data_IF_996853461405
#
_entry.id   IF_996853461405
#
_cell.length_a   1.000
_cell.length_b   1.000
_cell.length_c   1.000
_cell.angle_alpha   90.00
_cell.angle_beta   90.00
_cell.angle_gamma   90.00
#
_symmetry.space_group_name_H-M   'P 1'
#
loop_
_entity.id
_entity.type
_entity.pdbx_description
1 polymer ?
#
# COMPACT_ATOMS: atom_id res chain seq x y z
N UNK A 1 43.46 -47.94 8.35
CA UNK A 1 42.68 -47.93 7.83
C UNK A 1 42.34 -46.70 7.26
N UNK A 2 42.21 -45.79 6.07
CA UNK A 2 41.22 -44.72 5.68
C UNK A 2 40.51 -44.96 4.51
N UNK A 3 39.26 -44.07 4.74
CA UNK A 3 38.21 -44.09 3.25
C UNK A 3 38.07 -42.84 3.58
N UNK A 4 38.27 -42.19 2.02
CA UNK A 4 38.03 -40.67 2.21
C UNK A 4 36.63 -40.49 0.78
N UNK A 5 35.77 -39.78 0.77
CA UNK A 5 34.92 -39.93 -0.35
C UNK A 5 34.23 -38.46 -0.17
N UNK A 6 34.63 -37.69 -1.34
CA UNK A 6 34.40 -36.18 -1.98
C UNK A 6 33.73 -36.39 -3.34
N UNK A 7 33.00 -35.59 -4.26
CA UNK A 7 32.14 -35.91 -5.17
C UNK A 7 31.03 -37.16 -5.29
N UNK A 8 29.80 -36.50 -5.91
CA UNK A 8 29.42 -35.81 -7.07
C UNK A 8 27.92 -35.24 -7.09
N UNK A 9 27.90 -33.57 -7.32
CA UNK A 9 26.40 -33.26 -7.78
C UNK A 9 25.22 -33.74 -8.51
N UNK A 10 24.59 -33.11 -7.79
CA UNK A 10 22.98 -32.85 -8.33
C UNK A 10 22.40 -33.02 -9.85
N UNK A 11 20.93 -32.91 -10.06
CA UNK A 11 19.76 -32.23 -9.59
C UNK A 11 18.79 -32.79 -10.59
N UNK A 12 17.40 -32.43 -9.52
CA UNK A 12 15.52 -32.64 -10.83
C UNK A 12 15.15 -33.77 -11.47
N UNK A 13 14.01 -34.36 -10.79
CA UNK A 13 12.92 -34.65 -11.89
C UNK A 13 10.95 -34.52 -11.09
N UNK A 14 10.68 -33.72 -11.83
CA UNK A 14 8.91 -33.70 -11.55
C UNK A 14 8.26 -34.54 -10.94
N UNK A 15 7.19 -35.14 -10.72
CA UNK A 15 5.99 -34.62 -11.26
C UNK A 15 4.33 -35.35 -10.22
N UNK A 16 3.57 -34.82 -10.29
CA UNK A 16 2.96 -34.14 -9.36
C UNK A 16 1.27 -35.62 -10.07
N UNK A 17 0.94 -36.06 -8.82
CA UNK A 17 -0.26 -37.20 -8.80
C UNK A 17 -1.65 -36.62 -8.36
N UNK A 18 -2.41 -35.40 -8.58
CA UNK A 18 -3.98 -35.46 -8.55
C UNK A 18 -4.48 -36.02 -9.96
N UNK A 19 -4.21 -37.12 -10.55
CA UNK A 19 -5.36 -37.98 -11.54
C UNK A 19 -5.62 -39.02 -11.01
N UNK A 20 -7.26 -39.06 -11.38
CA UNK A 20 -7.78 -40.43 -10.44
C UNK A 20 -7.94 -40.40 -9.33
N UNK A 21 -9.50 -39.88 -9.17
CA UNK A 21 -10.48 -40.52 -8.71
C UNK A 21 -11.93 -39.28 -9.05
N UNK A 22 -12.13 -39.95 -10.19
CA UNK A 22 -13.62 -39.05 -9.99
C UNK A 22 -15.00 -40.41 -10.36
N UNK A 23 -15.61 -41.21 -10.39
CA UNK A 23 -17.05 -41.69 -10.41
C UNK A 23 -17.51 -42.14 -9.21
N UNK A 24 -18.48 -41.51 -8.30
CA UNK A 24 -20.00 -41.61 -8.02
C UNK A 24 -20.61 -43.28 -7.72
N UNK A 25 -20.49 -43.60 -6.67
CA UNK A 25 -21.99 -44.32 -6.87
C UNK A 25 -22.86 -43.98 -5.71
N UNK A 26 -23.95 -43.49 -5.96
CA UNK A 26 -25.12 -43.41 -5.36
C UNK A 26 -26.06 -44.58 -4.58
N UNK A 27 -26.44 -44.18 -3.98
CA UNK A 27 -28.05 -45.21 -3.32
C UNK A 27 -27.03 -46.20 -2.27
N UNK A 28 -26.99 -45.70 -0.86
CA UNK A 28 -27.74 -45.81 0.26
C UNK A 28 -27.94 -44.84 0.95
N UNK A 29 -28.68 -44.15 0.64
CA UNK A 29 -29.24 -43.71 2.19
C UNK A 29 -29.55 -44.03 3.36
N UNK A 30 -29.69 -44.45 4.51
CA UNK A 30 -30.57 -44.03 5.78
C UNK A 30 -29.27 -44.08 6.84
N UNK A 31 -29.57 -43.13 7.82
CA UNK A 31 -29.31 -42.98 9.30
C UNK A 31 -27.72 -42.09 9.12
N UNK A 32 -28.16 -40.78 8.96
CA UNK A 32 -26.47 -39.98 9.70
C UNK A 32 -27.56 -39.60 11.85
N UNK A 33 -26.73 -40.35 12.06
CA UNK A 33 -26.18 -39.63 13.21
C UNK A 33 -25.46 -38.79 13.57
N UNK A 34 -25.86 -37.73 13.73
CA UNK A 34 -25.23 -35.80 13.62
C UNK A 34 -24.43 -36.08 14.90
N UNK A 35 -23.19 -36.53 14.64
CA UNK A 35 -22.49 -36.57 15.88
C UNK A 35 -21.47 -35.49 15.56
N UNK A 36 -22.49 -34.29 15.84
CA UNK A 36 -21.34 -32.98 15.92
C UNK A 36 -20.39 -33.52 16.99
N UNK A 37 -19.30 -33.10 16.63
CA UNK A 37 -18.06 -33.01 17.28
C UNK A 37 -18.42 -31.94 18.72
N UNK A 38 -18.71 -31.90 19.75
CA UNK A 38 -18.80 -31.33 20.90
C UNK A 38 -17.01 -30.78 20.80
N UNK A 39 -17.00 -29.62 20.18
CA UNK A 39 -15.67 -28.72 20.82
C UNK A 39 -16.03 -28.77 22.01
N UNK A 40 -15.53 -29.03 22.72
CA UNK A 40 -14.97 -28.66 24.34
C UNK A 40 -14.33 -27.33 24.17
N UNK A 41 -14.84 -26.07 24.46
CA UNK A 41 -14.56 -24.89 24.56
C UNK A 41 -13.78 -24.57 26.00
N UNK A 42 -12.88 -24.42 25.97
CA UNK A 42 -11.71 -24.63 27.14
C UNK A 42 -12.14 -22.74 27.90
N UNK A 43 -12.94 -22.68 28.92
CA UNK A 43 -13.27 -22.06 29.75
C UNK A 43 -12.73 -21.57 30.82
N UNK A 44 -11.46 -22.05 31.48
CA UNK A 44 -10.48 -21.29 31.60
C UNK A 44 -10.51 -19.71 31.42
N UNK A 45 -9.53 -19.48 32.25
CA UNK A 45 -8.82 -17.72 32.48
C UNK A 45 -7.89 -18.02 31.02
N UNK A 46 -7.06 -18.88 30.88
CA UNK A 46 -5.97 -18.95 29.90
C UNK A 46 -7.01 -19.04 28.37
N UNK A 47 -8.35 -19.87 28.40
CA UNK A 47 -8.96 -19.73 27.27
C UNK A 47 -9.77 -18.67 26.69
N UNK A 48 -9.59 -18.17 27.81
CA UNK A 48 -10.86 -16.60 27.55
C UNK A 48 -9.88 -15.48 27.63
N UNK A 49 -8.66 -15.52 27.60
CA UNK A 49 -7.35 -15.04 27.51
C UNK A 49 -7.25 -14.84 26.11
N UNK A 50 -7.55 -15.47 25.43
CA UNK A 50 -6.90 -15.75 23.75
C UNK A 50 -8.25 -15.54 22.78
N UNK A 51 -9.07 -14.93 23.67
CA UNK A 51 -10.14 -13.77 22.99
C UNK A 51 -9.76 -12.20 23.08
N UNK A 52 -8.89 -12.35 24.17
CA UNK A 52 -8.05 -10.74 25.06
C UNK A 52 -7.15 -10.64 24.43
N UNK A 53 -6.05 -11.46 23.62
CA UNK A 53 -4.92 -11.56 23.42
C UNK A 53 -4.43 -9.74 23.09
N UNK A 54 -3.78 -9.20 23.89
CA UNK A 54 -3.39 -7.62 24.32
C UNK A 54 -3.76 -6.99 22.97
N UNK A 55 -3.52 -7.29 21.91
CA UNK A 55 -3.56 -7.10 20.03
C UNK A 55 -4.70 -6.97 19.64
N UNK A 56 -6.25 -7.53 19.88
CA UNK A 56 -7.24 -7.79 18.93
C UNK A 56 -7.39 -6.92 17.62
N UNK A 57 -7.67 -5.42 18.62
CA UNK A 57 -8.03 -4.11 17.55
C UNK A 57 -6.80 -3.66 17.26
N UNK A 58 -5.78 -4.03 17.66
CA UNK A 58 -4.24 -3.60 17.25
C UNK A 58 -3.93 -4.22 15.91
N UNK A 59 -4.43 -5.53 15.59
CA UNK A 59 -3.96 -6.54 14.42
C UNK A 59 -5.17 -5.74 13.55
N UNK A 60 -6.55 -5.20 14.15
CA UNK A 60 -6.94 -4.68 12.89
C UNK A 60 -6.33 -3.45 12.17
N UNK A 61 -6.19 -2.28 13.24
CA UNK A 61 -5.02 -1.17 12.92
C UNK A 61 -3.77 -1.71 11.82
N UNK A 62 -3.09 -2.33 12.58
CA UNK A 62 -1.93 -3.30 12.19
C UNK A 62 -2.08 -3.57 10.90
N UNK A 63 -3.59 -4.67 10.30
CA UNK A 63 -3.66 -5.02 9.22
C UNK A 63 -4.10 -3.75 8.39
N UNK A 64 -5.07 -2.50 8.80
CA UNK A 64 -5.42 -1.25 7.72
C UNK A 64 -3.89 -0.48 7.48
N UNK A 65 -2.74 -0.37 8.29
CA UNK A 65 -1.50 -0.09 7.98
C UNK A 65 -0.74 -1.06 7.20
N UNK A 66 -0.76 -2.05 7.16
CA UNK A 66 -0.08 -3.38 5.88
C UNK A 66 -0.79 -3.36 4.87
N UNK A 67 -1.75 -3.19 4.86
CA UNK A 67 -2.58 -3.73 3.68
C UNK A 67 -2.99 -1.63 2.62
N UNK A 68 -2.22 -1.14 3.67
CA UNK A 68 -2.30 0.88 2.76
C UNK A 68 -0.79 0.07 2.31
N UNK A 69 0.46 -0.42 2.81
CA UNK A 69 1.77 -0.65 2.31
C UNK A 69 1.47 -2.16 1.25
N UNK A 70 0.53 -2.85 1.26
CA UNK A 70 0.46 -3.75 0.12
C UNK A 70 -0.43 -3.46 -0.97
N UNK A 71 0.29 -3.17 -2.43
CA UNK A 71 -0.60 -2.83 -3.35
C UNK A 71 -1.15 -2.69 -3.95
N UNK A 72 -2.61 -3.24 -3.16
CA UNK A 72 -4.11 -3.47 -3.50
C UNK A 72 -4.54 -2.36 -2.80
N UNK A 73 -5.49 -1.37 -3.33
CA UNK A 73 -6.60 -0.91 -2.98
C UNK A 73 -7.49 -1.73 -2.62
N UNK A 74 -7.82 -1.98 -1.07
CA UNK A 74 -9.02 -2.32 -0.72
C UNK A 74 -9.19 -1.13 0.18
N UNK A 75 -9.90 -0.28 0.20
CA UNK A 75 -11.50 0.03 0.47
C UNK A 75 -10.90 -0.02 2.80
N UNK A 76 -9.47 0.29 3.20
CA UNK A 76 -9.26 0.32 4.30
C UNK A 76 -9.18 1.73 4.95
N UNK A 77 -10.24 2.42 4.91
CA UNK A 77 -9.66 3.97 5.39
C UNK A 77 -10.16 4.34 6.76
N UNK A 78 -9.62 5.51 7.67
CA UNK A 78 -10.15 5.47 9.01
C UNK A 78 -11.63 5.77 9.14
N UNK A 79 -12.58 6.13 8.43
CA UNK A 79 -13.95 6.22 9.01
C UNK A 79 -13.82 4.00 8.76
N UNK A 80 -13.77 3.12 7.89
CA UNK A 80 -13.85 1.49 7.97
C UNK A 80 -13.25 1.31 9.34
N UNK A 81 -12.02 1.93 9.90
CA UNK A 81 -11.49 0.99 11.06
C UNK A 81 -12.55 1.19 12.27
N UNK A 82 -13.03 2.67 12.33
CA UNK A 82 -14.34 2.39 13.25
C UNK A 82 -15.40 1.60 13.08
N UNK A 83 -15.63 1.12 11.76
CA UNK A 83 -16.60 0.43 11.68
C UNK A 83 -16.29 -1.23 11.76
N UNK A 84 -15.07 -1.60 11.74
CA UNK A 84 -14.24 -2.82 12.12
C UNK A 84 -14.37 -3.11 13.60
N UNK A 85 -13.93 -1.76 14.15
CA UNK A 85 -13.55 -1.87 15.37
C UNK A 85 -15.03 -2.19 16.31
N UNK A 86 -16.08 -1.89 15.63
CA UNK A 86 -17.21 -1.97 16.04
C UNK A 86 -17.92 -3.35 15.68
N UNK A 87 -17.82 -4.05 14.89
CA UNK A 87 -17.93 -5.74 14.36
C UNK A 87 -17.48 -6.59 15.22
N UNK A 88 -16.20 -6.25 15.38
CA UNK A 88 -14.98 -6.92 16.46
C UNK A 88 -15.35 -6.72 17.96
N UNK A 89 -15.83 -5.65 18.34
CA UNK A 89 -16.16 -5.65 19.46
C UNK A 89 -17.39 -6.53 19.82
N UNK A 90 -18.59 -6.62 18.90
CA UNK A 90 -19.95 -7.25 18.73
C UNK A 90 -19.58 -8.67 18.52
N UNK A 91 -18.53 -8.92 18.08
CA UNK A 91 -18.35 -10.33 17.56
C UNK A 91 -17.66 -10.84 18.88
N UNK A 92 -16.87 -10.10 20.12
CA UNK A 92 -16.26 -10.64 21.02
C UNK A 92 -17.34 -11.08 22.42
N UNK A 93 -18.35 -9.19 22.26
CA UNK A 93 -18.83 -9.45 23.44
C UNK A 93 -19.85 -10.87 23.17
N UNK A 94 -20.87 -11.08 21.96
CA UNK A 94 -21.66 -12.85 21.57
C UNK A 94 -20.89 -13.76 22.76
N UNK A 95 -19.72 -14.32 22.15
CA UNK A 95 -18.79 -14.81 22.71
C UNK A 95 -18.51 -14.93 24.31
N UNK A 96 -18.67 -13.65 25.56
CA UNK A 96 -18.11 -13.83 26.37
C UNK A 96 -20.04 -14.02 26.89
N UNK A 97 -20.81 -13.43 26.19
CA UNK A 97 -22.30 -13.52 26.67
C UNK A 97 -22.56 -14.77 26.07
N UNK A 98 -22.54 -16.03 25.60
CA UNK A 98 -22.91 -17.14 25.00
C UNK A 98 -21.38 -18.02 26.21
N UNK A 99 -20.38 -17.93 26.25
CA UNK A 99 -19.25 -18.67 26.94
C UNK A 99 -18.78 -18.34 28.29
N UNK A 100 -19.08 -17.46 28.80
CA UNK A 100 -18.47 -17.26 30.06
C UNK A 100 -19.42 -17.55 31.07
N UNK A 101 -18.92 -17.79 32.03
CA UNK A 101 -20.07 -18.19 33.67
C UNK A 101 -20.18 -16.12 33.96
N UNK A 102 -21.41 -16.47 34.71
CA UNK A 102 -22.09 -15.18 34.68
C UNK A 102 -21.45 -14.70 35.87
N UNK A 103 -20.64 -15.19 37.07
CA UNK A 103 -20.31 -14.55 37.71
C UNK A 103 -18.72 -13.64 37.28
N UNK A 104 -18.13 -13.88 35.96
CA UNK A 104 -17.25 -13.42 35.57
C UNK A 104 -17.44 -12.46 33.75
N UNK A 105 -18.82 -12.52 33.86
CA UNK A 105 -18.85 -11.49 32.01
C UNK A 105 -19.07 -10.45 32.65
N UNK A 106 -18.91 -9.40 33.69
CA UNK A 106 -18.74 -8.40 33.84
C UNK A 106 -17.31 -7.75 33.83
N UNK A 107 -16.96 -8.69 34.83
CA UNK A 107 -14.98 -8.48 34.59
C UNK A 107 -14.64 -8.79 33.17
N UNK A 108 -15.20 -9.61 32.16
CA UNK A 108 -14.03 -9.63 30.58
C UNK A 108 -15.04 -8.70 29.99
N UNK A 109 -15.90 -7.81 30.45
CA UNK A 109 -17.05 -6.94 29.40
C UNK A 109 -16.30 -5.78 29.84
N UNK A 110 -15.61 -5.41 30.90
CA UNK A 110 -14.73 -4.00 31.20
C UNK A 110 -13.66 -4.24 30.63
N UNK A 111 -13.42 -5.42 30.51
CA UNK A 111 -11.55 -5.77 29.92
C UNK A 111 -11.94 -5.68 28.69
N UNK A 112 -13.08 -5.66 28.01
CA UNK A 112 -13.67 -6.17 26.46
C UNK A 112 -13.78 -4.15 25.75
N UNK A 113 -14.31 -3.52 26.95
CA UNK A 113 -14.60 -1.95 26.90
C UNK A 113 -13.10 -1.01 26.92
N UNK A 114 -12.60 -1.71 28.00
CA UNK A 114 -11.02 -0.98 28.36
C UNK A 114 -10.27 -0.85 26.59
N UNK A 115 -10.30 -2.04 26.28
CA UNK A 115 -9.68 -2.50 25.04
C UNK A 115 -9.72 -1.82 23.97
N UNK A 116 -11.49 -1.51 23.87
CA UNK A 116 -11.86 -1.00 22.94
C UNK A 116 -11.42 0.43 23.39
N UNK A 117 -12.03 1.42 24.12
CA UNK A 117 -11.46 2.86 24.25
C UNK A 117 -9.59 2.52 24.23
N UNK A 118 -8.78 1.74 24.52
CA UNK A 118 -7.47 2.14 24.15
C UNK A 118 -7.20 2.23 22.86
N UNK A 119 -7.74 1.40 21.82
CA UNK A 119 -7.99 1.00 20.67
C UNK A 119 -8.33 2.54 19.77
N UNK A 120 -9.54 3.02 20.31
CA UNK A 120 -10.13 4.33 19.58
C UNK A 120 -9.37 5.53 19.80
N UNK A 121 -8.51 5.54 21.34
CA UNK A 121 -7.88 6.74 21.52
C UNK A 121 -6.33 7.08 20.64
N UNK A 122 -5.56 5.53 20.36
CA UNK A 122 -4.55 5.57 19.77
C UNK A 122 -4.99 5.69 18.45
N UNK A 123 -6.24 4.89 17.87
CA UNK A 123 -6.57 5.49 16.32
C UNK A 123 -6.73 6.86 16.28
N UNK A 124 -7.20 7.58 16.85
CA UNK A 124 -7.36 9.05 17.50
C UNK A 124 -6.57 9.83 17.35
N UNK A 125 -5.63 9.65 17.97
CA UNK A 125 -4.23 10.52 17.97
C UNK A 125 -3.29 10.03 16.66
N UNK A 126 -3.12 8.96 16.45
CA UNK A 126 -2.90 8.78 15.17
C UNK A 126 -3.80 9.57 14.18
N UNK A 127 -4.52 9.74 14.14
CA UNK A 127 -5.53 10.46 12.93
C UNK A 127 -5.18 11.85 13.47
N UNK A 128 -5.01 12.57 14.98
CA UNK A 128 -4.64 14.01 15.08
C UNK A 128 -2.92 14.19 14.39
N UNK A 129 -2.45 13.50 15.03
CA UNK A 129 -0.65 13.71 14.66
C UNK A 129 -0.95 13.58 12.83
N UNK A 130 -1.55 12.98 11.91
CA UNK A 130 -1.63 13.24 10.45
C UNK A 130 -2.13 14.27 10.25
N UNK A 131 -3.28 14.60 10.67
CA UNK A 131 -3.42 16.46 10.36
C UNK A 131 -2.36 17.47 11.10
N UNK A 132 -1.92 17.15 11.75
CA UNK A 132 -1.21 18.19 12.30
C UNK A 132 0.16 18.13 11.62
N UNK A 133 0.71 17.33 11.20
CA UNK A 133 1.80 16.85 10.05
C UNK A 133 1.50 17.77 8.84
N UNK A 134 0.41 17.21 8.47
CA UNK A 134 -0.32 18.12 7.13
C UNK A 134 0.04 19.73 6.69
N UNK A 135 -0.71 19.96 8.37
CA UNK A 135 -0.96 21.90 8.18
C UNK A 135 0.74 22.12 8.26
N UNK A 136 1.79 21.53 9.06
CA UNK A 136 2.69 21.91 9.74
C UNK A 136 3.88 22.08 8.15
N UNK A 137 3.64 20.53 7.49
CA UNK A 137 4.24 20.98 6.21
C UNK A 137 3.87 21.78 5.08
N UNK A 138 2.72 22.28 5.47
CA UNK A 138 2.08 23.45 4.49
C UNK A 138 2.37 24.81 5.40
N UNK A 139 3.45 25.05 6.33
CA UNK A 139 3.16 26.28 6.92
C UNK A 139 2.05 26.93 7.46
N UNK A 140 1.11 26.38 7.83
CA UNK A 140 -0.48 26.47 8.31
C UNK A 140 -0.90 26.37 9.23
N UNK A 141 -1.39 26.83 10.53
CA UNK A 141 -1.96 26.74 11.50
C UNK A 141 -3.20 26.24 11.23
N UNK A 142 -3.73 24.70 11.91
CA UNK A 142 -5.00 24.29 12.27
C UNK A 142 -6.26 24.98 13.03
N UNK A 143 -7.34 25.87 12.40
CA UNK A 143 -8.17 25.79 13.31
C UNK A 143 -9.19 24.70 13.94
N UNK A 144 -8.90 23.98 13.08
CA UNK A 144 -9.53 22.53 14.24
C UNK A 144 -9.73 22.05 15.39
N UNK A 145 -10.61 22.16 16.05
CA UNK A 145 -10.43 21.88 17.69
C UNK A 145 -10.15 20.67 17.83
N UNK A 146 -9.12 20.10 18.11
CA UNK A 146 -8.58 18.64 18.37
C UNK A 146 -9.43 18.21 19.31
N UNK A 147 -9.75 18.76 20.61
CA UNK A 147 -10.59 18.69 21.44
C UNK A 147 -12.08 17.24 21.22
N UNK A 148 -12.48 18.82 20.22
CA UNK A 148 -14.38 18.53 19.64
C UNK A 148 -13.40 17.27 18.76
N UNK A 149 -12.30 17.79 18.08
CA UNK A 149 -12.24 16.23 16.79
C UNK A 149 -12.51 14.95 17.96
N UNK A 150 -11.60 14.63 18.75
CA UNK A 150 -11.12 13.58 19.30
C UNK A 150 -12.76 13.23 20.35
N UNK A 151 -13.38 14.05 20.63
CA UNK A 151 -14.59 13.91 21.89
C UNK A 151 -15.75 12.86 20.35
N UNK A 152 -15.67 13.87 19.38
CA UNK A 152 -16.52 13.06 17.87
C UNK A 152 -16.23 11.74 17.48
N UNK A 153 -14.90 11.94 17.32
CA UNK A 153 -14.32 10.66 17.02
C UNK A 153 -14.56 8.86 17.54
N UNK A 154 -14.54 9.82 19.16
CA UNK A 154 -15.02 8.65 20.46
C UNK A 154 -16.34 8.51 20.19
N UNK A 155 -17.33 9.51 20.17
CA UNK A 155 -18.63 9.40 19.95
C UNK A 155 -19.08 8.48 18.79
N UNK A 156 -18.47 8.48 18.07
CA UNK A 156 -18.62 8.15 16.42
C UNK A 156 -18.21 6.87 17.05
N UNK A 157 -17.39 6.21 17.50
CA UNK A 157 -16.55 4.60 18.03
C UNK A 157 -17.75 4.03 18.72
N UNK A 158 -18.13 4.91 20.02
CA UNK A 158 -19.28 4.22 20.49
C UNK A 158 -20.73 3.75 19.88
N UNK A 159 -21.00 5.04 18.97
CA UNK A 159 -22.49 5.02 18.43
C UNK A 159 -21.64 3.53 16.98
N UNK A 160 -20.87 3.35 16.60
CA UNK A 160 -20.96 2.10 15.91
C UNK A 160 -20.45 0.99 16.59
N UNK A 161 -19.67 1.09 17.63
CA UNK A 161 -19.58 -0.20 18.66
C UNK A 161 -21.98 -1.01 19.11
N UNK A 162 -22.39 0.27 19.47
CA UNK A 162 -24.12 -0.03 19.59
C UNK A 162 -24.37 -0.40 18.53
N UNK A 163 -24.18 0.07 17.37
CA UNK A 163 -24.78 -0.54 16.08
C UNK A 163 -24.91 -1.75 15.87
N UNK A 164 -23.50 -2.23 15.55
CA UNK A 164 -23.12 -3.89 15.97
C UNK A 164 -23.75 -4.63 17.03
N UNK A 165 -24.09 -4.37 18.32
CA UNK A 165 -24.18 -5.00 19.18
C UNK A 165 -25.64 -5.22 19.10
N UNK A 166 -26.57 -3.43 18.61
CA UNK A 166 -27.49 -4.14 18.35
C UNK A 166 -27.96 -4.72 17.17
N UNK A 167 -27.38 -5.26 16.70
CA UNK A 167 -27.66 -6.19 15.29
C UNK A 167 -28.66 -5.05 14.17
N UNK A 168 -28.28 -3.62 14.20
CA UNK A 168 -28.98 -2.80 13.48
C UNK A 168 -29.23 -2.75 12.11
N UNK A 169 -30.71 -3.19 11.47
CA UNK A 169 -30.96 -2.96 10.44
C UNK A 169 -31.16 -1.53 9.90
N UNK A 170 -30.64 -0.43 10.54
CA UNK A 170 -30.61 0.76 10.11
C UNK A 170 -29.34 1.01 9.06
N UNK A 171 -29.47 2.07 7.89
CA UNK A 171 -28.09 3.05 7.40
C UNK A 171 -27.44 3.28 7.99
N UNK A 172 -26.38 2.86 8.43
CA UNK A 172 -25.00 3.08 9.43
C UNK A 172 -25.22 4.50 9.24
N UNK A 173 -24.87 5.29 8.32
CA UNK A 173 -24.91 7.03 8.55
C UNK A 173 -25.37 7.47 9.48
N UNK A 174 -26.74 6.85 8.79
CA UNK A 174 -28.42 7.33 9.48
C UNK A 174 -28.42 6.89 11.34
N UNK A 175 -27.68 5.63 11.39
CA UNK A 175 -27.71 5.24 12.73
C UNK A 175 -26.80 6.27 13.58
N UNK A 176 -25.54 6.49 13.01
CA UNK A 176 -24.56 7.26 13.15
C UNK A 176 -25.10 9.01 13.79
N UNK A 177 -26.00 9.34 12.85
CA UNK A 177 -26.37 11.08 13.21
C UNK A 177 -27.99 10.84 14.06
N UNK A 178 -28.41 9.82 14.03
CA UNK A 178 -29.72 9.35 15.44
C UNK A 178 -28.38 8.94 16.52
N UNK A 179 -27.67 9.23 17.14
CA UNK A 179 -26.76 8.78 18.57
C UNK A 179 -26.29 10.31 18.58
N UNK A 180 -25.90 11.15 17.76
CA UNK A 180 -24.53 11.97 17.85
C UNK A 180 -25.55 13.10 17.36
N UNK A 181 -25.76 14.25 18.18
CA UNK A 181 -25.94 15.76 17.48
C UNK A 181 -25.00 16.24 16.92
N UNK A 182 -24.11 16.21 15.78
CA UNK A 182 -23.12 16.99 15.30
C UNK A 182 -22.96 18.04 15.33
N UNK A 183 -24.32 19.01 15.05
CA UNK A 183 -24.31 20.47 15.48
C UNK A 183 -23.95 21.37 16.74
N UNK A 184 -23.67 19.98 17.72
CA UNK A 184 -22.96 20.74 19.07
C UNK A 184 -22.20 20.58 19.23
N UNK A 185 -21.54 19.35 18.68
CA UNK A 185 -19.95 18.67 19.32
C UNK A 185 -18.82 18.44 18.43
N UNK A 186 -19.14 19.30 17.20
CA UNK A 186 -17.92 19.29 15.94
C UNK A 186 -18.13 20.72 14.90
N UNK A 187 -16.83 20.95 14.64
CA UNK A 187 -17.11 21.44 12.96
C UNK A 187 -17.66 21.08 11.76
N UNK A 188 -17.51 19.53 12.02
CA UNK A 188 -18.59 19.23 10.96
C UNK A 188 -20.20 18.84 11.21
N UNK A 189 -21.30 19.04 10.60
CA UNK A 189 -22.91 18.62 10.73
C UNK A 189 -22.99 17.74 10.35
N UNK A 190 -22.69 16.60 9.40
CA UNK A 190 -23.17 15.22 9.21
C UNK A 190 -22.08 14.38 9.36
N UNK A 191 -21.81 12.83 9.78
CA UNK A 191 -21.64 12.12 9.84
C UNK A 191 -20.37 11.56 8.64
N UNK A 192 -21.14 11.89 7.56
CA UNK A 192 -20.12 11.64 6.11
C UNK A 192 -19.72 12.62 5.96
N UNK A 193 -19.69 14.07 6.33
CA UNK A 193 -18.55 15.12 6.17
C UNK A 193 -17.40 14.35 6.49
N UNK A 194 -17.97 14.00 8.36
CA UNK A 194 -16.66 14.34 9.10
C UNK A 194 -15.82 12.77 8.60
N UNK A 195 -16.20 11.86 8.14
CA UNK A 195 -16.03 10.70 7.71
C UNK A 195 -15.19 10.91 6.17
N UNK A 196 -15.50 11.64 5.58
CA UNK A 196 -14.75 12.31 4.39
C UNK A 196 -13.67 13.09 3.97
N UNK A 197 -13.74 13.75 5.68
CA UNK A 197 -12.60 14.61 5.91
C UNK A 197 -11.67 13.91 6.53
N UNK A 198 -12.08 12.79 7.39
CA UNK A 198 -10.99 12.18 8.33
C UNK A 198 -10.16 11.41 6.82
N UNK A 199 -11.11 10.72 5.88
CA UNK A 199 -10.30 10.25 5.25
C UNK A 199 -9.56 10.61 4.34
N UNK A 200 -9.59 11.54 4.04
CA UNK A 200 -9.18 12.96 3.25
C UNK A 200 -7.56 13.00 3.44
N UNK A 201 -7.26 12.88 4.71
CA UNK A 201 -6.37 13.30 5.73
C UNK A 201 -5.62 12.28 5.90
N UNK A 202 -5.96 10.58 5.77
CA UNK A 202 -5.21 9.60 5.91
C UNK A 202 -4.71 9.44 4.45
N UNK A 203 -5.61 9.53 3.58
CA UNK A 203 -5.39 9.05 2.16
C UNK A 203 -3.77 10.27 1.93
N UNK A 204 -3.75 11.53 2.30
CA UNK A 204 -2.95 12.54 2.07
C UNK A 204 -1.87 12.20 2.36
N UNK A 205 -1.84 11.46 4.00
CA UNK A 205 -0.69 11.56 4.59
C UNK A 205 -0.19 9.95 3.86
N UNK A 206 -0.98 8.61 4.10
CA UNK A 206 -0.49 7.46 2.84
C UNK A 206 0.62 8.21 1.96
N UNK A 207 -0.67 8.88 0.65
CA UNK A 207 0.19 9.48 -0.63
C UNK A 207 2.09 9.71 -0.51
N UNK A 208 1.70 10.97 1.06
CA UNK A 208 2.84 11.72 1.16
C UNK A 208 4.22 10.80 1.50
N UNK A 209 3.88 9.31 2.01
CA UNK A 209 4.68 8.85 2.93
C UNK A 209 5.11 7.54 1.70
N UNK A 210 4.48 7.33 0.44
CA UNK A 210 4.46 6.73 -0.49
C UNK A 210 5.10 7.18 -1.17
N UNK A 211 5.24 8.74 -1.18
CA UNK A 211 6.06 9.63 -2.48
C UNK A 211 7.45 9.20 -2.00
N UNK A 212 7.83 9.78 -0.51
CA UNK A 212 8.84 9.76 -0.14
C UNK A 212 9.72 8.55 -0.39
N UNK A 213 9.12 7.23 0.05
CA UNK A 213 9.43 6.17 -0.16
C UNK A 213 10.00 6.08 -1.50
N UNK A 214 9.11 6.73 -2.80
CA UNK A 214 9.54 6.24 -3.62
C UNK A 214 11.09 7.44 -4.50
N UNK A 215 10.79 8.26 -3.97
CA UNK A 215 12.09 9.26 -3.42
C UNK A 215 13.15 9.17 -3.32
N UNK A 216 13.05 8.41 -2.10
CA UNK A 216 14.21 7.45 -1.67
C UNK A 216 14.78 6.61 -2.42
N UNK A 217 14.10 5.45 -3.16
CA UNK A 217 14.54 4.59 -3.84
C UNK A 217 14.92 4.85 -5.35
N UNK A 218 13.96 6.37 -5.68
CA UNK A 218 15.07 7.17 -6.73
C UNK A 218 16.75 7.76 -6.59
N UNK A 219 16.53 8.35 -5.31
CA UNK A 219 17.72 8.94 -4.72
C UNK A 219 18.91 7.61 -4.61
N UNK A 220 18.58 7.13 -4.24
CA UNK A 220 19.68 5.94 -3.67
C UNK A 220 20.30 5.53 -4.65
N UNK A 221 19.77 5.21 -5.77
CA UNK A 221 20.12 4.01 -7.05
C UNK A 221 20.53 4.95 -8.12
N UNK A 222 21.55 4.54 -8.95
CA UNK A 222 21.75 5.31 -10.19
C UNK A 222 20.74 4.36 -11.15
N UNK A 223 20.73 5.02 -12.54
CA UNK A 223 19.72 4.35 -13.69
C UNK A 223 19.66 3.33 -14.15
N UNK A 224 21.54 3.23 -14.18
CA UNK A 224 21.86 1.57 -14.24
C UNK A 224 21.63 0.50 -13.32
N UNK A 225 21.67 0.72 -12.40
CA UNK A 225 21.36 0.26 -11.37
C UNK A 225 19.95 -0.34 -11.32
N UNK A 226 19.07 0.73 -11.19
CA UNK A 226 17.75 0.93 -11.63
C UNK A 226 17.46 -0.23 -12.76
N UNK A 227 17.64 -0.03 -13.52
CA UNK A 227 17.34 -0.97 -15.20
C UNK A 227 18.13 -2.52 -14.97
N UNK A 228 19.04 -2.53 -14.31
CA UNK A 228 19.83 -4.02 -14.49
C UNK A 228 18.50 -4.46 -13.52
N UNK A 229 18.32 -4.30 -12.01
CA UNK A 229 17.89 -4.77 -10.79
C UNK A 229 15.88 -5.00 -11.39
N UNK A 230 15.37 -6.12 -11.84
CA UNK A 230 14.04 -6.20 -11.95
C UNK A 230 13.45 -5.95 -10.94
N UNK A 231 13.85 -6.11 -9.59
CA UNK A 231 12.96 -6.00 -8.84
C UNK A 231 12.91 -4.41 -8.32
N UNK A 232 13.98 -3.31 -8.58
CA UNK A 232 13.89 -2.24 -8.46
C UNK A 232 12.95 -1.47 -9.32
N UNK A 233 13.33 -2.05 -10.40
CA UNK A 233 12.15 -1.55 -11.59
C UNK A 233 10.72 -1.49 -11.34
N UNK A 234 10.33 -2.96 -11.10
CA UNK A 234 9.19 -3.12 -10.28
C UNK A 234 8.36 -2.64 -9.56
N UNK A 235 9.74 -2.34 -8.55
CA UNK A 235 9.19 -1.84 -7.76
C UNK A 235 8.71 -0.16 -7.66
N UNK A 236 9.37 0.51 -8.44
CA UNK A 236 9.15 2.00 -8.82
C UNK A 236 8.09 2.17 -9.59
N UNK A 237 7.77 1.09 -10.41
CA UNK A 237 6.60 1.20 -11.34
C UNK A 237 5.64 0.93 -10.60
N UNK A 238 5.53 0.40 -9.80
CA UNK A 238 4.24 -0.44 -9.00
C UNK A 238 3.97 0.86 -8.07
N UNK A 239 4.69 2.03 -7.26
CA UNK A 239 4.89 2.69 -6.53
C UNK A 239 3.93 3.75 -7.68
N UNK A 240 4.85 4.39 -8.49
CA UNK A 240 4.13 5.27 -9.64
C UNK A 240 2.29 5.03 -10.05
N UNK A 241 2.05 3.68 -10.14
CA UNK A 241 0.92 3.08 -11.05
C UNK A 241 -0.09 2.97 -9.40
N UNK A 242 0.38 3.21 -8.51
CA UNK A 242 -0.44 3.34 -6.77
C UNK A 242 -0.68 4.64 -6.62
N UNK A 243 0.40 5.24 -6.73
CA UNK A 243 0.04 6.99 -6.75
C UNK A 243 -0.90 7.99 -7.68
N UNK A 244 -0.72 7.19 -8.85
CA UNK A 244 -1.92 7.37 -10.01
C UNK A 244 -3.05 7.70 -9.45
N UNK A 245 -3.07 6.61 -8.88
CA UNK A 245 -4.33 6.01 -8.44
C UNK A 245 -5.13 6.59 -7.14
N UNK A 246 -3.81 6.78 -6.28
CA UNK A 246 -4.57 7.16 -4.93
C UNK A 246 -4.41 8.46 -4.85
N UNK A 247 -3.71 9.51 -5.73
CA UNK A 247 -3.65 11.02 -5.90
C UNK A 247 -5.71 11.34 -6.84
N UNK A 248 -5.33 10.22 -7.51
CA UNK A 248 -7.17 10.59 -8.39
C UNK A 248 -8.07 10.43 -7.30
N UNK A 249 -8.05 9.51 -6.33
CA UNK A 249 -8.97 8.64 -5.46
C UNK A 249 -9.20 9.89 -4.60
N UNK A 250 -7.94 10.61 -4.05
CA UNK A 250 -8.07 11.95 -3.00
C UNK A 250 -8.18 13.35 -3.59
N UNK A 251 -8.42 13.14 -4.84
CA UNK A 251 -8.96 14.37 -5.43
C UNK A 251 -10.93 14.12 -5.77
N UNK A 252 -11.11 12.98 -6.41
CA UNK A 252 -12.83 12.70 -6.48
C UNK A 252 -13.07 12.57 -4.70
N UNK A 253 -12.33 12.39 -4.13
CA UNK A 253 -12.70 12.68 -2.91
C UNK A 253 -12.57 14.17 -2.17
N UNK A 254 -12.15 14.49 -2.31
CA UNK A 254 -12.16 16.14 -1.95
C UNK A 254 -13.17 16.77 -2.38
N UNK A 255 -13.73 16.27 -4.00
CA UNK A 255 -14.82 17.21 -4.86
C UNK A 255 -16.07 16.55 -4.22
N UNK A 256 -16.04 15.57 -3.51
CA UNK A 256 -17.01 15.05 -3.05
C UNK A 256 -17.61 15.65 -1.63
N UNK A 257 -17.03 16.27 -1.25
CA UNK A 257 -17.72 17.27 0.04
C UNK A 257 -18.55 18.41 0.00
N UNK A 258 -19.76 17.66 0.90
CA UNK A 258 -20.60 19.32 0.57
C UNK A 258 -20.05 20.17 1.49
N UNK A 259 -19.78 21.23 0.88
CA UNK A 259 -19.34 22.55 1.53
C UNK A 259 -20.39 22.84 2.26
N UNK A 260 -21.48 22.71 2.52
CA UNK A 260 -22.18 23.62 3.45
C UNK A 260 -22.24 22.74 4.72
N UNK A 261 -21.52 21.88 4.85
CA UNK A 261 -21.50 21.22 6.00
C UNK A 261 -20.40 20.67 7.11
N UNK A 262 -19.63 21.94 6.69
CA UNK A 262 -18.38 22.27 7.34
C UNK A 262 -18.26 23.66 8.34
N UNK A 263 -17.79 24.13 9.26
CA UNK A 263 -17.88 25.43 9.65
C UNK A 263 -16.96 26.35 8.90
N UNK A 264 -17.23 27.86 8.93
CA UNK A 264 -17.28 28.47 7.74
C UNK A 264 -15.02 28.45 7.56
N UNK A 265 -15.03 28.67 9.03
CA UNK A 265 -13.51 28.75 9.58
C UNK A 265 -12.60 27.73 8.51
N UNK A 266 -12.78 26.67 9.67
CA UNK A 266 -12.47 25.65 9.13
C UNK A 266 -12.14 25.21 7.61
N UNK A 267 -13.46 24.86 7.46
CA UNK A 267 -13.75 24.72 5.55
C UNK A 267 -13.08 25.69 4.84
N UNK A 268 -12.05 26.92 5.17
CA UNK A 268 -11.73 27.89 4.32
C UNK A 268 -10.17 27.09 4.67
N UNK A 269 -9.74 26.91 5.58
CA UNK A 269 -8.53 26.60 5.94
C UNK A 269 -8.34 25.18 5.83
N UNK A 270 -8.99 24.39 5.65
CA UNK A 270 -9.13 22.89 4.89
C UNK A 270 -9.05 22.74 3.79
N UNK A 271 -9.91 23.62 2.46
CA UNK A 271 -9.69 23.56 1.55
C UNK A 271 -8.47 23.97 0.84
N UNK A 272 -8.34 25.61 1.46
CA UNK A 272 -6.72 25.86 1.27
C UNK A 272 -5.83 25.24 1.22
N UNK A 273 -5.76 24.06 2.47
CA UNK A 273 -4.53 23.30 2.81
C UNK A 273 -4.42 21.96 1.88
N UNK A 274 -5.70 21.25 1.06
CA UNK A 274 -5.65 20.24 0.40
C UNK A 274 -5.81 20.70 -1.13
N UNK A 275 -5.91 22.17 -1.64
CA UNK A 275 -5.65 22.22 -3.05
C UNK A 275 -4.10 22.17 -3.14
N UNK A 276 -3.43 23.23 -1.82
CA UNK A 276 -1.64 22.76 -1.83
C UNK A 276 -1.18 21.77 -1.93
N UNK A 277 -1.56 21.01 -1.04
CA UNK A 277 -1.15 19.35 -0.76
C UNK A 277 -1.34 18.28 -2.01
N UNK A 278 -3.12 18.77 -3.14
CA UNK A 278 -2.92 17.99 -4.27
C UNK A 278 -2.32 18.79 -5.30
N UNK A 279 -2.07 19.93 -5.58
CA UNK A 279 -1.12 20.56 -6.64
C UNK A 279 0.27 20.16 -6.32
N UNK A 280 0.70 20.24 -5.33
CA UNK A 280 2.32 19.60 -4.24
C UNK A 280 2.42 17.65 -5.13
N UNK A 281 1.27 17.45 -4.72
CA UNK A 281 1.29 15.83 -5.11
C UNK A 281 1.02 15.54 -6.30
N UNK A 282 0.40 16.02 -6.93
CA UNK A 282 0.10 16.27 -8.51
C UNK A 282 1.35 16.54 -9.19
N UNK A 283 2.49 17.54 -8.88
CA UNK A 283 3.68 17.61 -9.49
C UNK A 283 4.55 16.87 -9.65
N UNK A 284 4.87 16.46 -8.27
CA UNK A 284 6.05 15.65 -8.23
C UNK A 284 5.42 13.89 -8.82
N UNK A 285 4.09 13.59 -8.84
CA UNK A 285 3.67 12.31 -9.31
C UNK A 285 3.59 12.66 -10.46
N UNK A 286 4.02 13.65 -11.49
CA UNK A 286 4.02 14.06 -13.11
C UNK A 286 5.67 14.10 -13.03
N UNK A 287 6.60 14.56 -11.91
CA UNK A 287 7.82 14.36 -12.10
C UNK A 287 8.53 13.03 -12.00
N UNK A 288 7.88 12.48 -10.91
CA UNK A 288 8.07 10.64 -10.88
C UNK A 288 7.53 10.10 -11.97
N UNK A 289 6.75 10.30 -12.45
CA UNK A 289 5.97 9.35 -14.29
C UNK A 289 7.34 9.44 -15.32
N UNK A 290 7.40 10.87 -15.30
CA UNK A 290 8.27 11.10 -16.04
C UNK A 290 9.85 10.71 -15.92
N UNK A 291 10.40 10.52 -14.99
CA UNK A 291 11.56 9.77 -14.47
C UNK A 291 11.00 8.37 -14.76
N UNK A 292 10.34 7.59 -14.29
CA UNK A 292 10.08 5.86 -15.12
C UNK A 292 10.11 6.30 -16.40
N UNK A 293 9.25 6.93 -17.71
CA UNK A 293 9.57 7.01 -18.58
C UNK A 293 10.55 7.02 -19.13
N UNK A 294 11.91 7.98 -18.45
CA UNK A 294 13.20 7.81 -18.56
C UNK A 294 13.90 6.56 -18.65
N UNK A 295 13.31 5.91 -17.44
CA UNK A 295 14.08 4.70 -17.14
C UNK A 295 14.17 3.49 -18.19
N UNK A 296 12.83 3.64 -18.58
CA UNK A 296 12.24 2.48 -19.98
C UNK A 296 12.92 3.54 -21.57
N UNK A 297 12.79 3.90 -21.28
CA UNK A 297 14.02 4.93 -22.75
C UNK A 297 15.20 3.98 -22.45
N UNK A 298 15.79 4.43 -21.33
CA UNK A 298 17.06 4.45 -21.25
C UNK A 298 17.60 2.71 -21.41
N UNK A 299 16.59 1.56 -20.49
CA UNK A 299 17.01 0.19 -20.62
C UNK A 299 16.97 -0.27 -22.31
N UNK A 300 16.37 0.43 -23.17
CA UNK A 300 16.20 0.18 -24.61
C UNK A 300 16.90 0.37 -25.04
N UNK A 301 17.36 1.86 -24.76
CA UNK A 301 19.02 2.14 -25.65
C UNK A 301 20.03 1.19 -24.91
N UNK A 302 20.30 0.29 -24.00
CA UNK A 302 21.74 -0.08 -23.02
C UNK A 302 21.42 -1.38 -24.05
N UNK A 303 20.09 -1.35 -23.78
CA UNK A 303 19.92 -3.53 -24.77
C UNK A 303 20.19 -3.05 -25.85
N UNK A 304 20.37 -2.16 -26.33
CA UNK A 304 20.10 -1.97 -28.23
C UNK A 304 22.04 -1.61 -28.12
N UNK A 305 23.02 -0.91 -27.26
CA UNK A 305 24.26 -0.43 -27.14
C UNK A 305 24.88 -1.85 -26.88
N UNK A 306 24.27 -3.07 -25.65
CA UNK A 306 24.92 -4.43 -25.48
C UNK A 306 24.63 -5.06 -26.94
N UNK A 307 23.52 -5.21 -27.77
CA UNK A 307 23.72 -6.18 -29.26
C UNK A 307 24.08 -5.38 -30.23
N UNK A 308 24.85 -4.30 -29.86
CA UNK A 308 25.45 -3.69 -30.75
C UNK A 308 26.77 -3.87 -30.98
N UNK A 309 27.62 -3.56 -29.36
CA UNK A 309 28.78 -4.00 -28.90
C UNK A 309 29.01 -5.89 -29.12
N UNK A 310 27.87 -6.70 -28.64
CA UNK A 310 28.40 -7.90 -29.08
C UNK A 310 28.26 -8.38 -30.47
N UNK A 311 28.02 -7.76 -31.08
CA UNK A 311 28.21 -7.70 -32.54
C UNK A 311 29.59 -6.85 -32.98
N UNK A 312 29.54 -6.13 -32.56
CA UNK A 312 31.25 -5.34 -32.88
C UNK A 312 32.38 -6.61 -32.99
N UNK A 313 32.02 -7.00 -31.33
CA UNK A 313 33.51 -8.51 -31.34
C UNK A 313 33.33 -9.43 -32.30
N UNK A 314 31.97 -10.00 -32.10
CA UNK A 314 31.67 -10.95 -33.67
C UNK A 314 32.45 -10.37 -34.85
N UNK A 315 32.07 -9.16 -35.05
CA UNK A 315 32.73 -8.90 -36.45
C UNK A 315 34.56 -9.27 -36.23
N UNK A 316 34.95 -8.04 -35.30
CA UNK A 316 36.21 -8.10 -35.28
C UNK A 316 36.91 -9.90 -35.08
N UNK A 317 36.59 -10.24 -34.05
CA UNK A 317 36.64 -12.07 -34.17
C UNK A 317 36.67 -12.87 -35.59
N UNK A 318 36.14 -12.64 -36.73
CA UNK A 318 35.82 -12.50 -38.13
C UNK A 318 36.79 -12.11 -38.49
N UNK A 319 37.38 -10.65 -38.91
CA UNK A 319 37.59 -9.68 -39.39
C UNK A 319 39.65 -10.27 -38.73
N UNK A 320 39.75 -10.41 -37.97
CA UNK A 320 41.08 -11.22 -37.18
C UNK A 320 41.01 -12.63 -37.97
N UNK A 321 40.18 -13.53 -38.40
CA UNK A 321 40.78 -15.01 -38.82
C UNK A 321 40.86 -14.71 -40.52
N UNK A 322 40.04 -13.61 -41.12
CA UNK A 322 40.18 -13.31 -42.33
C UNK A 322 41.74 -12.57 -42.27
N UNK A 323 42.31 -12.01 -41.30
CA UNK A 323 43.37 -11.86 -41.41
C UNK A 323 44.62 -12.47 -41.48
N UNK A 324 44.41 -13.25 -40.70
CA UNK A 324 44.96 -15.21 -40.57
C UNK A 324 45.32 -15.59 -42.21
N UNK A 325 43.99 -15.56 -42.60
CA UNK A 325 44.17 -16.06 -44.29
C UNK A 325 44.46 -15.23 -45.06
N UNK A 326 44.87 -14.00 -44.71
CA UNK A 326 45.65 -13.08 -45.41
C UNK A 326 44.05 -12.32 -46.81
N UNK A 327 42.75 -12.91 -46.50
CA UNK A 327 41.41 -13.08 -47.57
C UNK A 327 41.47 -11.63 -47.64
N UNK A 328 41.51 -10.89 -48.39
CA UNK A 328 41.37 -8.96 -49.10
C UNK A 328 39.86 -8.17 -48.99
N UNK A 329 39.61 -9.35 -49.49
CA UNK A 329 37.87 -9.14 -49.69
C UNK A 329 37.48 -9.12 -48.56
N UNK A 330 37.45 -10.39 -47.75
CA UNK A 330 36.59 -10.23 -46.66
C UNK A 330 37.19 -9.01 -45.50
N UNK A 331 38.39 -8.94 -45.43
CA UNK A 331 38.87 -7.77 -44.64
C UNK A 331 38.27 -6.60 -44.88
N UNK A 332 38.02 -6.08 -46.31
CA UNK A 332 37.50 -5.06 -47.09
C UNK A 332 35.87 -5.16 -46.23
N UNK A 333 35.37 -6.13 -46.55
CA UNK A 333 34.18 -5.85 -46.23
C UNK A 333 33.83 -6.04 -44.48
N UNK A 334 34.41 -6.10 -43.29
CA UNK A 334 34.62 -6.78 -42.70
C UNK A 334 35.01 -5.20 -41.87
N UNK A 335 36.04 -4.68 -42.41
CA UNK A 335 36.10 -3.09 -41.81
C UNK A 335 35.07 -2.36 -42.40
N UNK A 336 34.51 -2.32 -43.18
CA UNK A 336 32.92 -1.75 -43.45
C UNK A 336 31.75 -1.87 -42.49
N UNK A 337 31.71 -3.26 -42.04
CA UNK A 337 30.80 -3.17 -41.01
C UNK A 337 30.72 -2.78 -40.08
N UNK A 338 32.12 -3.06 -39.80
CA UNK A 338 32.59 -2.35 -38.49
C UNK A 338 32.38 -0.91 -38.12
N UNK A 339 32.74 -0.56 -39.16
CA UNK A 339 32.89 1.28 -39.14
C UNK A 339 30.86 1.73 -39.23
N UNK A 340 30.73 1.29 -39.88
CA UNK A 340 28.52 0.94 -39.70
C UNK A 340 28.19 0.71 -38.15
N UNK A 341 28.82 -0.12 -37.07
CA UNK A 341 28.65 -0.77 -36.19
C UNK A 341 28.88 0.48 -35.14
N UNK A 342 30.32 0.81 -35.75
CA UNK A 342 30.69 2.01 -34.63
C UNK A 342 29.99 3.16 -34.46
N UNK A 343 29.45 3.38 -35.87
CA UNK A 343 28.45 4.72 -36.07
C UNK A 343 27.10 4.46 -35.08
N UNK A 344 26.66 3.19 -35.08
CA UNK A 344 25.15 2.76 -34.34
C UNK A 344 25.59 2.99 -32.73
N UNK A 345 27.12 2.80 -32.10
CA UNK A 345 27.55 2.67 -30.86
C UNK A 345 27.71 3.97 -30.56
N UNK A 346 27.77 5.10 -31.15
CA UNK A 346 28.37 5.70 -30.80
C UNK A 346 26.99 7.04 -30.92
N UNK A 347 26.36 6.54 -31.58
CA UNK A 347 24.65 7.64 -31.88
C UNK A 347 24.23 6.44 -30.46
N UNK A 348 23.66 5.82 -30.30
CA UNK A 348 23.29 5.00 -28.83
C UNK A 348 24.34 5.47 -27.56
N UNK A 349 25.39 5.57 -27.79
CA UNK A 349 26.26 5.82 -26.23
C UNK A 349 25.61 7.62 -26.24
N UNK A 350 25.11 8.39 -27.73
CA UNK A 350 25.10 10.09 -27.17
C UNK A 350 23.68 10.08 -26.50
N UNK A 351 22.49 8.92 -27.56
CA UNK A 351 21.64 8.62 -26.53
C UNK A 351 21.43 8.59 -25.32
N UNK A 352 22.27 7.41 -24.44
CA UNK A 352 22.10 7.16 -23.44
C UNK A 352 22.32 8.09 -22.62
N UNK A 353 24.18 8.97 -22.81
CA UNK A 353 24.26 10.05 -22.31
C UNK A 353 23.34 11.40 -22.22
N UNK A 354 22.01 11.93 -23.08
CA UNK A 354 21.24 12.73 -22.77
C UNK A 354 19.86 12.42 -22.11
N UNK A 355 19.96 11.04 -22.00
CA UNK A 355 18.86 10.45 -21.14
C UNK A 355 19.46 10.42 -19.09
N UNK A 356 20.63 10.09 -19.05
CA UNK A 356 21.22 10.26 -18.13
C UNK A 356 20.90 12.24 -17.89
N UNK A 357 21.14 12.69 -18.43
CA UNK A 357 21.20 14.34 -18.28
C UNK A 357 19.89 14.76 -18.19
N UNK A 358 18.62 14.30 -18.84
CA UNK A 358 17.37 14.36 -18.48
C UNK A 358 17.12 13.75 -17.21
N UNK A 359 17.72 12.85 -16.62
CA UNK A 359 17.12 11.80 -15.33
C UNK A 359 17.76 12.91 -14.35
N UNK A 360 19.05 13.21 -14.47
CA UNK A 360 19.86 13.92 -13.11
C UNK A 360 18.89 15.06 -13.03
N UNK A 361 19.05 15.88 -14.29
CA UNK A 361 18.22 17.15 -13.26
C UNK A 361 16.74 16.73 -13.01
N UNK A 362 15.83 15.65 -13.33
CA UNK A 362 14.12 15.46 -13.43
C UNK A 362 14.82 15.06 -11.62
N UNK A 363 15.96 14.51 -11.49
CA UNK A 363 16.12 13.85 -9.74
C UNK A 363 16.84 15.33 -8.64
N UNK A 364 17.27 16.03 -9.34
CA UNK A 364 17.15 17.39 -8.66
C UNK A 364 16.19 18.00 -8.27
N UNK A 365 15.16 18.42 -9.44
CA UNK A 365 13.86 18.70 -8.76
C UNK A 365 13.17 17.75 -7.87
N UNK A 366 12.92 16.48 -8.27
CA UNK A 366 12.51 15.44 -7.21
C UNK A 366 13.35 15.45 -5.81
N UNK A 367 14.20 15.39 -5.59
CA UNK A 367 15.28 16.08 -4.71
C UNK A 367 14.92 17.09 -4.00
N UNK A 368 14.77 18.20 -4.43
CA UNK A 368 14.36 20.22 -3.76
C UNK A 368 12.54 19.98 -3.37
N UNK A 369 12.02 18.90 -3.84
CA UNK A 369 10.65 19.07 -4.00
C UNK A 369 10.26 19.11 -2.25
N UNK A 370 9.53 19.69 -2.11
CA UNK A 370 9.04 19.12 -0.55
C UNK A 370 7.77 18.99 -0.24
N UNK A 371 7.58 17.45 0.23
CA UNK A 371 6.32 16.51 0.36
C UNK A 371 6.02 16.05 1.62
#
# INVERSE_FOLDING_TARGET
MKINYNNITNPNLYTNPLKNINLTNKKYQDNSVNTKQDVIVDISDDGIDKYFNENIFKAIADEAETDSNRLSVKDNNSSDIIKKFGEKYAEIYDKIIEKTPDNKKEEYLDRLDSAFQDAVDNECSKMLHKIEKLYKEENMESSLNKKSYAELFNNVAFAAKDYFLEDSKQDFNKYIESKIDFSKVSDFKTYETFAKVTDIFDSASKISDKMNKLKELLLSSTPEEIIESKNLMNQINKYTSSLNKDIKALNELMESIDDADINVDVKKELMGLLESKSDKLNDMNSKMQKYQDLLEKYDKVKKRLDKANAKKELINAKLDKANQTKNQELISMYLKRIESINTQVSELEVQSAQLEAEMADLLKDISESEI
#
